data_IF_825401188884
#
_entry.id   IF_825401188884
#
_cell.length_a   1.000
_cell.length_b   1.000
_cell.length_c   1.000
_cell.angle_alpha   90.00
_cell.angle_beta   90.00
_cell.angle_gamma   90.00
#
_symmetry.space_group_name_H-M   'P 1'
#
loop_
_entity.id
_entity.type
_entity.pdbx_description
1 polymer ?
#
# COMPACT_ATOMS: atom_id res chain seq x y z
N UNK A 1 1.68 9.83 -16.06
CA UNK A 1 3.08 9.63 -15.11
C UNK A 1 2.89 10.88 -13.60
N UNK A 2 2.89 12.43 -14.31
CA UNK A 2 2.94 13.33 -13.51
C UNK A 2 1.31 13.47 -12.47
N UNK A 3 0.21 13.10 -12.89
CA UNK A 3 -0.73 13.27 -11.84
C UNK A 3 -0.86 12.34 -10.75
N UNK A 4 -0.32 11.14 -11.01
CA UNK A 4 -0.35 9.72 -10.66
C UNK A 4 0.65 9.81 -9.42
N UNK A 5 1.95 10.46 -9.79
CA UNK A 5 3.25 10.97 -8.69
C UNK A 5 2.37 11.48 -7.59
N UNK A 6 1.96 12.93 -8.03
CA UNK A 6 1.14 14.19 -7.67
C UNK A 6 0.52 13.37 -6.52
N UNK A 7 -0.62 12.53 -6.73
CA UNK A 7 -1.29 11.65 -5.95
C UNK A 7 -0.62 10.75 -4.61
N UNK A 8 0.79 9.88 -5.52
CA UNK A 8 1.58 9.29 -4.36
C UNK A 8 1.90 10.25 -3.59
N UNK A 9 2.67 11.51 -3.61
CA UNK A 9 3.47 12.27 -2.80
C UNK A 9 2.11 12.76 -1.83
N UNK A 10 1.09 12.97 -2.53
CA UNK A 10 -0.01 13.86 -1.48
C UNK A 10 -0.68 12.57 -0.87
N UNK A 11 -0.32 11.65 -1.04
CA UNK A 11 -0.91 10.37 0.33
C UNK A 11 0.35 10.44 0.64
N UNK A 12 1.48 10.05 0.77
CA UNK A 12 2.65 10.28 1.81
C UNK A 12 2.92 11.40 2.15
N UNK A 13 2.99 12.75 1.90
CA UNK A 13 2.57 13.54 3.02
C UNK A 13 1.46 14.08 4.08
N UNK A 14 0.47 13.75 3.35
CA UNK A 14 -0.66 13.41 4.47
C UNK A 14 -0.98 12.79 5.36
N UNK A 15 -0.30 11.33 5.34
CA UNK A 15 0.11 10.72 6.51
C UNK A 15 0.90 11.14 7.34
N UNK A 16 2.19 11.36 6.76
CA UNK A 16 3.32 11.81 7.79
C UNK A 16 2.77 12.87 8.43
N UNK A 17 2.19 14.30 7.23
CA UNK A 17 2.31 15.34 8.40
C UNK A 17 1.08 15.06 9.17
N UNK A 18 0.03 14.13 9.39
CA UNK A 18 -1.34 13.99 10.43
C UNK A 18 -0.75 12.86 11.27
N UNK A 19 0.52 12.41 11.57
CA UNK A 19 0.98 11.79 12.47
C UNK A 19 2.25 12.80 12.94
N UNK A 20 2.11 14.18 12.60
CA UNK A 20 3.05 14.93 12.99
C UNK A 20 4.65 15.35 12.33
N UNK A 21 5.14 14.05 11.75
CA UNK A 21 6.32 14.44 11.22
C UNK A 21 6.50 15.48 9.66
N UNK A 22 7.77 15.94 9.99
CA UNK A 22 7.96 16.85 8.67
C UNK A 22 8.36 15.87 7.40
N UNK A 23 7.67 16.30 6.63
CA UNK A 23 8.14 15.19 5.30
C UNK A 23 9.53 15.67 4.57
N UNK A 24 9.52 17.32 4.63
CA UNK A 24 11.15 17.52 4.20
C UNK A 24 11.90 17.00 4.88
N UNK A 25 12.62 16.32 6.07
CA UNK A 25 13.61 15.39 6.25
C UNK A 25 13.23 14.12 6.15
N UNK A 26 12.15 13.80 5.68
CA UNK A 26 12.01 12.19 5.48
C UNK A 26 12.29 12.24 3.50
N UNK A 27 13.42 12.55 3.01
CA UNK A 27 13.07 12.53 1.70
C UNK A 27 13.94 11.07 0.77
N UNK A 28 14.48 10.40 1.82
CA UNK A 28 14.57 8.99 1.46
C UNK A 28 14.10 8.10 2.93
N UNK A 29 12.62 7.49 2.79
CA UNK A 29 11.91 6.82 3.54
C UNK A 29 12.42 5.48 3.88
N UNK A 30 13.22 4.82 2.81
CA UNK A 30 13.45 3.82 2.97
C UNK A 30 15.03 3.18 4.05
N UNK A 31 15.41 4.77 4.74
CA UNK A 31 16.79 4.53 5.79
C UNK A 31 15.87 4.60 7.03
N UNK A 32 14.97 5.18 7.66
CA UNK A 32 13.64 5.66 8.29
C UNK A 32 12.60 4.34 9.09
N UNK A 33 12.33 4.42 10.04
CA UNK A 33 11.75 3.61 10.60
C UNK A 33 10.48 2.71 9.92
N UNK A 34 9.95 1.43 10.52
CA UNK A 34 9.38 0.62 9.74
C UNK A 34 7.77 1.74 9.73
N UNK A 35 7.30 2.40 10.50
CA UNK A 35 6.36 3.41 10.34
C UNK A 35 6.54 4.06 8.74
N UNK A 36 7.28 4.97 8.24
CA UNK A 36 7.69 5.43 7.55
C UNK A 36 8.06 4.82 6.12
N UNK A 37 8.60 3.79 6.26
CA UNK A 37 8.69 2.95 5.33
C UNK A 37 7.29 2.05 4.86
N UNK A 38 6.14 1.95 5.81
CA UNK A 38 4.66 1.31 6.17
C UNK A 38 3.93 2.47 4.82
N UNK A 39 3.97 3.79 5.62
CA UNK A 39 3.64 4.89 4.69
C UNK A 39 3.98 4.62 3.38
N UNK A 40 5.41 5.15 3.06
CA UNK A 40 5.92 4.91 1.73
C UNK A 40 5.44 3.91 0.79
N UNK A 41 5.44 2.77 1.39
CA UNK A 41 5.08 1.25 0.70
C UNK A 41 3.39 1.71 0.67
N UNK A 42 2.72 2.25 1.51
CA UNK A 42 1.79 1.86 1.07
C UNK A 42 0.77 3.36 -0.21
N UNK A 43 1.72 4.18 -0.12
CA UNK A 43 1.53 5.37 -0.75
C UNK A 43 2.25 4.79 -2.38
N UNK A 44 3.02 4.19 -2.56
CA UNK A 44 3.13 3.56 -3.84
C UNK A 44 2.53 2.21 -4.48
N UNK A 45 1.86 1.25 -3.79
CA UNK A 45 1.66 0.42 -3.71
C UNK A 45 -0.07 0.90 -4.28
N UNK A 46 -0.80 2.44 -3.58
CA UNK A 46 -1.84 2.23 -3.87
C UNK A 46 -2.14 3.38 -5.38
N UNK A 47 -0.45 3.91 -5.48
CA UNK A 47 -1.02 4.85 -6.88
C UNK A 47 -0.10 4.23 -7.59
N UNK A 48 0.83 3.57 -7.51
CA UNK A 48 1.39 2.39 -8.75
C UNK A 48 1.04 0.97 -8.52
N UNK A 49 -0.10 0.53 -8.59
CA UNK A 49 0.00 -0.76 -8.70
C UNK A 49 0.77 -1.64 -9.67
N UNK A 50 0.59 -2.91 -9.39
CA UNK A 50 1.71 -3.82 -10.41
C UNK A 50 0.15 -4.13 -11.22
N UNK A 51 0.47 -3.70 -12.95
CA UNK A 51 0.03 -4.77 -13.83
C UNK A 51 -0.46 -6.41 -13.72
N UNK A 52 -1.75 -6.51 -14.12
CA UNK A 52 -2.63 -7.99 -13.61
C UNK A 52 -1.77 -8.67 -15.08
N UNK A 53 -0.68 -9.64 -14.62
CA UNK A 53 -1.00 -10.43 -15.59
C UNK A 53 -1.79 -11.77 -16.06
N UNK A 54 -2.73 -11.78 -15.26
CA UNK A 54 -3.23 -13.15 -15.44
C UNK A 54 -4.52 -11.93 -16.51
N UNK A 55 -5.06 -10.53 -16.36
CA UNK A 55 -5.70 -9.85 -17.10
C UNK A 55 -5.50 -8.52 -17.75
N UNK A 56 -4.75 -8.74 -19.14
CA UNK A 56 -4.63 -7.87 -19.43
C UNK A 56 -5.20 -6.18 -19.97
N UNK A 57 -4.13 -5.15 -20.14
CA UNK A 57 -5.00 -4.31 -19.29
C UNK A 57 -5.43 -3.39 -17.82
N UNK A 58 -5.73 -4.01 -17.04
CA UNK A 58 -6.35 -4.22 -15.72
C UNK A 58 -4.57 -4.27 -14.81
N UNK A 59 -4.91 -3.50 -13.64
CA UNK A 59 -3.82 -3.26 -12.40
C UNK A 59 -4.62 -3.90 -11.11
N UNK A 60 -3.32 -4.70 -10.59
CA UNK A 60 -4.24 -5.31 -9.18
C UNK A 60 -3.75 -4.61 -8.33
N UNK A 61 -5.02 -3.94 -7.69
CA UNK A 61 -5.29 -3.16 -6.19
C UNK A 61 -4.50 -3.83 -5.30
N UNK A 62 -4.03 -2.71 -4.32
CA UNK A 62 -3.19 -3.29 -3.11
C UNK A 62 -3.79 -4.39 -2.15
N UNK A 63 -2.80 -5.24 -1.76
CA UNK A 63 -3.45 -6.80 -0.83
C UNK A 63 -3.77 -5.69 0.50
N UNK A 64 -4.21 -6.09 1.27
CA UNK A 64 -4.85 -6.35 2.60
C UNK A 64 -3.65 -5.78 3.51
N UNK A 65 -2.94 -6.60 3.69
CA UNK A 65 -1.87 -6.55 4.39
C UNK A 65 -1.03 -5.10 4.09
N UNK A 66 -0.99 -4.64 2.86
CA UNK A 66 -0.41 -3.18 3.00
C UNK A 66 -0.91 -2.39 3.70
N UNK A 67 -2.37 -2.17 4.16
CA UNK A 67 -2.95 -1.19 4.73
C UNK A 67 -2.56 -2.04 6.32
N UNK A 68 -2.77 -3.06 6.96
CA UNK A 68 -2.77 -3.48 7.80
C UNK A 68 -1.26 -3.38 8.87
N UNK A 69 -0.37 -3.13 7.81
CA UNK A 69 0.97 -3.38 8.35
C UNK A 69 1.56 -1.61 8.44
N UNK A 70 0.66 -0.57 7.29
CA UNK A 70 0.37 0.89 8.18
C UNK A 70 -0.33 1.11 9.08
N UNK A 71 -1.64 0.47 9.81
CA UNK A 71 -1.81 0.24 10.80
C UNK A 71 -0.92 0.13 11.90
N UNK A 72 -0.40 -1.08 11.97
CA UNK A 72 0.38 -1.92 13.03
C UNK A 72 1.71 -1.27 13.44
N UNK A 73 2.19 -1.02 12.63
CA UNK A 73 4.00 0.07 12.36
C UNK A 73 3.76 1.51 12.88
N UNK A 74 2.51 1.74 12.18
CA UNK A 74 2.35 3.22 12.67
C UNK A 74 1.31 3.76 14.13
N UNK A 75 0.88 2.50 14.11
CA UNK A 75 -0.36 2.26 15.34
C UNK A 75 -0.99 2.98 15.66
N UNK A 76 -1.57 3.72 14.38
CA UNK A 76 -2.68 3.91 13.70
C UNK A 76 -4.39 3.68 14.65
N UNK A 77 -4.56 4.35 15.38
CA UNK A 77 -6.09 3.70 16.04
C UNK A 77 -7.32 4.84 15.76
N UNK A 78 -7.90 4.62 15.11
CA UNK A 78 -9.30 5.39 15.22
C UNK A 78 -9.96 4.90 16.15
N UNK A 79 -10.77 6.56 16.88
CA UNK A 79 -11.52 6.81 18.30
C UNK A 79 -12.94 5.66 17.93
N UNK A 80 -12.98 5.63 16.74
CA UNK A 80 -14.73 5.02 16.69
C UNK A 80 -14.64 4.02 15.16
N UNK A 81 -14.97 2.41 15.30
CA UNK A 81 -15.11 1.81 14.15
C UNK A 81 -14.20 1.03 13.84
N UNK A 82 -13.29 1.50 13.91
CA UNK A 82 -11.76 1.51 13.51
C UNK A 82 -11.24 1.30 11.98
N UNK A 83 -10.29 1.76 11.56
CA UNK A 83 -10.16 1.75 10.05
C UNK A 83 -9.78 0.05 9.63
N UNK A 84 -11.32 0.20 8.62
CA UNK A 84 -11.28 -1.07 7.83
C UNK A 84 -10.81 -0.97 6.44
N UNK A 85 -9.03 -1.90 6.19
CA UNK A 85 -8.40 -2.20 5.21
C UNK A 85 -9.71 -2.58 3.93
N UNK A 86 -10.45 -3.49 3.97
CA UNK A 86 -11.22 -3.91 3.10
C UNK A 86 -12.38 -3.52 3.56
N UNK A 87 -13.19 -2.48 2.16
CA UNK A 87 -14.72 -2.04 2.36
C UNK A 87 -14.87 -2.44 0.87
N UNK A 88 -16.29 -2.28 0.96
CA UNK A 88 -16.83 -1.68 -0.06
C UNK A 88 -18.49 -1.07 -0.10
N UNK A 89 -18.38 0.13 -0.54
CA UNK A 89 -19.68 0.84 -0.45
C UNK A 89 -19.96 1.95 -1.64
N UNK A 90 -21.60 1.56 -1.56
CA UNK A 90 -21.99 2.32 -3.49
C UNK A 90 -22.72 3.59 -2.63
N UNK A 91 -22.01 4.35 -3.47
CA UNK A 91 -21.91 6.68 -3.43
C UNK A 91 -22.61 6.97 -4.66
N UNK A 92 -23.47 7.60 -4.68
CA UNK A 92 -24.27 8.57 -5.31
C UNK A 92 -23.86 9.90 -5.72
N UNK A 93 -22.58 9.95 -7.10
CA UNK A 93 -22.58 10.56 -7.57
C UNK A 93 -23.26 12.27 -8.08
N UNK A 94 -23.13 13.64 -7.71
CA UNK A 94 -24.07 14.77 -8.27
C UNK A 94 -24.57 14.29 -9.28
N UNK A 95 -24.13 14.08 -10.44
CA UNK A 95 -24.94 13.68 -11.82
C UNK A 95 -25.87 12.30 -11.33
N UNK A 96 -26.16 11.67 -10.10
CA UNK A 96 -27.39 10.86 -9.78
C UNK A 96 -26.12 9.20 -10.80
N UNK A 97 -24.97 9.39 -10.96
CA UNK A 97 -24.27 8.05 -11.17
C UNK A 97 -23.96 7.53 -9.77
N UNK A 98 -23.92 6.34 -9.84
CA UNK A 98 -23.72 5.25 -8.72
C UNK A 98 -22.07 4.75 -9.09
N UNK A 99 -20.97 5.29 -8.30
CA UNK A 99 -19.69 4.85 -7.95
C UNK A 99 -19.55 4.40 -6.79
N UNK A 100 -19.25 2.65 -6.87
CA UNK A 100 -18.67 1.81 -6.04
C UNK A 100 -17.06 2.14 -5.78
N UNK A 101 -17.17 2.58 -4.37
CA UNK A 101 -15.77 2.99 -3.70
C UNK A 101 -15.39 1.38 -3.17
N UNK A 102 -14.07 1.20 -2.97
CA UNK A 102 -13.82 -0.09 -3.10
C UNK A 102 -12.14 -0.03 -2.09
N UNK A 103 -11.88 -0.79 -0.91
CA UNK A 103 -10.54 -0.78 -0.34
C UNK A 103 -9.60 -1.78 -0.59
N UNK A 104 -8.89 -1.90 0.12
CA UNK A 104 -7.78 -3.26 -0.63
C UNK A 104 -8.49 -4.22 -1.08
N UNK A 105 -7.52 -5.15 -1.98
CA UNK A 105 -8.25 -6.19 -1.92
C UNK A 105 -7.77 -7.42 -1.16
N UNK A 106 -8.91 -8.29 -0.37
CA UNK A 106 -8.82 -9.19 0.42
C UNK A 106 -7.83 -10.42 0.48
N UNK A 107 -6.45 -10.11 0.50
CA UNK A 107 -5.74 -11.14 0.38
C UNK A 107 -4.37 -10.77 0.78
N UNK A 108 -3.76 -11.40 1.71
CA UNK A 108 -2.20 -11.35 2.32
C UNK A 108 -0.91 -11.10 0.98
N UNK A 109 -0.71 -10.05 1.20
CA UNK A 109 0.89 -10.23 0.43
C UNK A 109 1.99 -10.60 1.22
N UNK A 110 2.69 -11.75 -0.02
CA UNK A 110 2.55 -11.07 -1.58
C UNK A 110 1.94 -12.10 -1.80
N UNK A 111 0.85 -11.45 -3.02
CA UNK A 111 -0.25 -12.78 -3.33
C UNK A 111 0.05 -12.25 -5.24
N UNK A 112 -0.60 -12.47 -6.15
CA UNK A 112 -0.24 -12.80 -7.08
C UNK A 112 -1.89 -11.95 -8.21
N UNK A 113 -2.48 -12.20 -7.22
CA UNK A 113 -3.91 -10.96 -6.97
C UNK A 113 -4.26 -9.92 -6.96
N UNK A 114 -2.77 -9.15 -6.02
CA UNK A 114 -3.03 -7.84 -5.54
C UNK A 114 -1.80 -7.35 -5.24
N UNK A 115 -1.95 -6.05 -5.41
CA UNK A 115 -0.30 -5.07 -5.04
C UNK A 115 0.30 -5.19 -3.82
N UNK A 116 1.80 -5.89 -3.80
CA UNK A 116 2.12 -5.89 -2.46
C UNK A 116 3.68 -5.79 -2.08
N UNK A 117 4.24 -6.01 -1.30
CA UNK A 117 5.28 -6.67 -1.40
C UNK A 117 6.09 -7.86 -2.34
N UNK A 118 7.40 -7.87 -2.92
CA UNK A 118 7.72 -8.51 -3.69
C UNK A 118 7.60 -10.29 -2.64
N UNK A 119 7.08 -11.13 -3.67
CA UNK A 119 7.43 -12.79 -3.12
C UNK A 119 8.52 -12.21 -2.97
N UNK A 120 9.21 -13.05 -2.15
CA UNK A 120 10.78 -13.09 -1.88
C UNK A 120 10.65 -14.63 -3.05
N UNK A 121 11.37 -14.72 -3.86
CA UNK A 121 12.16 -15.87 -4.37
C UNK A 121 12.48 -16.90 -3.47
N UNK A 122 11.53 -17.50 -2.80
CA UNK A 122 12.10 -18.86 -2.59
C UNK A 122 12.37 -19.86 -3.87
N UNK A 123 13.83 -19.81 -3.69
CA UNK A 123 14.41 -20.48 -5.05
C UNK A 123 15.55 -20.05 -5.51
N UNK A 124 16.62 -19.63 -4.68
CA UNK A 124 18.10 -19.59 -5.06
C UNK A 124 18.56 -21.17 -4.55
N UNK A 125 19.58 -21.83 -5.06
CA UNK A 125 19.63 -22.69 -4.55
C UNK A 125 20.57 -22.98 -3.36
N UNK A 126 20.39 -23.90 -2.13
CA UNK A 126 20.93 -24.04 -1.02
C UNK A 126 22.13 -24.96 -2.08
N UNK A 127 22.95 -24.06 -1.67
CA UNK A 127 24.94 -24.63 -2.31
C UNK A 127 25.77 -24.02 -1.44
N UNK A 128 26.40 -24.62 -0.75
CA UNK A 128 27.89 -24.63 -0.35
C UNK A 128 27.98 -23.50 0.53
N UNK A 129 28.14 -24.49 2.00
CA UNK A 129 28.81 -23.42 2.92
C UNK A 129 29.06 -25.18 3.73
N UNK A 130 29.38 -25.76 3.69
CA UNK A 130 30.41 -26.72 4.30
C UNK A 130 31.86 -26.23 3.93
N UNK A 131 32.46 -26.31 5.07
CA UNK A 131 33.77 -26.06 5.46
C UNK A 131 34.15 -24.42 4.85
N UNK A 132 34.41 -23.77 6.27
CA UNK A 132 35.86 -23.74 7.34
C UNK A 132 35.50 -23.20 8.84
#
# INVERSE_FOLDING_TARGET
>A
ILAQSRQALTTYVAHLTGMGHDFWELTEPWKHDECIQAVWKMACHTHFPRCNRLEEGTYLRPCRSTCETYLRECRVQCCDEGVRCVFKHKRELADGSVVTEEGYADHAGPSPLCTGRAASTLGGPQGWSAWL
#
